data_IF_560066671516
#
_entry.id   IF_560066671516
#
_cell.length_a   1.000
_cell.length_b   1.000
_cell.length_c   1.000
_cell.angle_alpha   90.00
_cell.angle_beta   90.00
_cell.angle_gamma   90.00
#
_symmetry.space_group_name_H-M   'P 1'
#
loop_
_entity.id
_entity.type
_entity.pdbx_description
1 polymer ?
#
# COMPACT_ATOMS: atom_id res chain seq x y z
N UNK A 1 15.86 -12.34 -5.35
CA UNK A 1 14.76 -13.02 -4.25
C UNK A 1 13.78 -11.95 -3.95
N UNK A 2 12.79 -12.35 -3.90
CA UNK A 2 11.61 -11.10 -3.82
C UNK A 2 11.31 -11.75 -1.96
N UNK A 3 11.70 -10.24 -1.10
CA UNK A 3 11.51 -10.64 -0.23
C UNK A 3 9.70 -10.41 0.46
N UNK A 4 9.40 -11.24 1.27
CA UNK A 4 8.07 -10.90 1.71
C UNK A 4 7.10 -9.80 1.97
N UNK A 5 6.46 -9.44 1.58
CA UNK A 5 6.12 -7.65 1.46
C UNK A 5 5.20 -7.95 2.60
N UNK A 6 5.04 -7.24 4.03
CA UNK A 6 3.78 -7.02 4.77
C UNK A 6 3.21 -5.88 4.67
N UNK A 7 1.74 -6.68 4.77
CA UNK A 7 0.22 -5.68 4.48
C UNK A 7 -0.53 -5.41 5.82
N UNK A 8 -0.43 -3.90 5.94
CA UNK A 8 -1.03 -3.36 6.57
C UNK A 8 -2.50 -2.79 6.27
N UNK A 9 -3.62 -3.64 7.31
CA UNK A 9 -4.61 -2.71 7.32
C UNK A 9 -5.06 -1.81 7.59
N UNK A 10 -6.01 -1.02 6.33
CA UNK A 10 -5.88 0.54 6.52
C UNK A 10 -7.69 0.76 6.54
N UNK A 11 -8.57 1.64 6.82
CA UNK A 11 -9.82 2.20 6.88
C UNK A 11 -9.81 2.14 5.28
N UNK A 12 -9.02 3.36 5.00
CA UNK A 12 -8.77 4.10 3.50
C UNK A 12 -7.30 4.32 3.25
N UNK A 13 -7.47 3.24 1.74
CA UNK A 13 -6.58 3.37 0.94
C UNK A 13 -5.69 4.27 0.14
N UNK A 14 -6.43 5.24 -0.06
CA UNK A 14 -6.27 6.22 -1.03
C UNK A 14 -5.86 7.61 -0.21
N UNK A 15 -6.24 7.76 1.05
CA UNK A 15 -5.87 8.94 2.29
C UNK A 15 -4.70 7.90 2.70
N UNK A 16 -4.53 7.14 3.14
CA UNK A 16 -2.99 6.63 3.66
C UNK A 16 -2.01 6.45 2.69
N UNK A 17 -2.37 5.86 0.96
CA UNK A 17 -1.22 6.17 -0.20
C UNK A 17 -0.79 7.75 -0.38
N UNK A 18 -2.28 8.63 0.31
CA UNK A 18 -1.67 10.24 0.32
C UNK A 18 -0.80 10.56 1.03
N UNK A 19 -1.37 9.99 2.34
CA UNK A 19 0.02 10.50 3.72
C UNK A 19 1.87 9.99 3.48
N UNK A 20 1.48 8.62 2.99
CA UNK A 20 2.59 8.07 2.94
C UNK A 20 3.20 8.58 1.90
N UNK A 21 2.89 9.14 0.49
CA UNK A 21 3.28 9.78 -0.53
C UNK A 21 3.54 11.30 -0.28
N UNK A 22 3.00 11.73 0.90
CA UNK A 22 3.61 13.20 1.15
C UNK A 22 4.96 12.90 2.25
N UNK A 23 4.51 12.23 3.03
CA UNK A 23 5.69 11.71 3.84
C UNK A 23 7.52 11.48 2.89
N UNK A 24 7.34 11.19 1.81
CA UNK A 24 8.16 10.49 0.62
C UNK A 24 8.21 9.46 0.00
N UNK A 25 7.57 8.84 0.68
CA UNK A 25 6.97 7.06 -0.36
C UNK A 25 6.95 7.34 -1.71
N UNK A 26 6.94 6.32 -2.31
CA UNK A 26 6.78 6.18 -4.01
C UNK A 26 5.90 5.36 -4.00
N UNK A 27 4.93 5.65 -4.78
CA UNK A 27 3.78 4.54 -4.93
C UNK A 27 4.67 3.37 -6.02
N UNK A 28 4.27 1.96 -5.47
CA UNK A 28 4.91 0.83 -6.43
C UNK A 28 3.41 0.35 -7.19
N UNK A 29 2.94 0.38 -6.66
CA UNK A 29 1.55 -0.25 -7.03
C UNK A 29 0.37 0.66 -6.71
N UNK A 30 -0.34 0.92 -7.66
CA UNK A 30 -1.46 1.62 -7.34
C UNK A 30 -2.43 0.93 -6.52
N UNK A 31 -3.55 1.38 -5.88
CA UNK A 31 -4.77 0.72 -5.48
C UNK A 31 -5.84 0.09 -6.46
N UNK A 32 -5.69 -0.88 -6.06
CA UNK A 32 -6.68 -2.06 -7.34
C UNK A 32 -7.21 -3.21 -6.79
N UNK A 33 -8.55 -3.45 -6.95
CA UNK A 33 -9.17 -4.95 -6.49
C UNK A 33 -8.99 -5.65 -6.87
N UNK A 34 -9.07 -6.90 -5.72
CA UNK A 34 -8.13 -8.61 -6.07
C UNK A 34 -9.41 -9.29 -5.73
N UNK A 35 -10.76 -8.65 -5.44
CA UNK A 35 -11.90 -9.59 -5.70
C UNK A 35 -12.15 -9.44 -3.97
N UNK A 36 -13.34 -9.64 -3.62
CA UNK A 36 -14.57 -10.00 -2.41
C UNK A 36 -13.89 -8.77 -1.68
N UNK A 37 -14.54 -7.40 -1.97
CA UNK A 37 -14.75 -6.09 -1.40
C UNK A 37 -13.26 -6.18 -0.78
N UNK A 38 -11.86 -6.38 -1.23
CA UNK A 38 -10.73 -5.72 -1.04
C UNK A 38 -9.45 -5.09 -2.04
N UNK A 39 -9.30 -3.96 -1.23
CA UNK A 39 -8.79 -3.25 -2.38
C UNK A 39 -7.07 -3.47 -1.86
N UNK A 40 -6.17 -3.55 -2.45
CA UNK A 40 -4.77 -3.60 -2.12
C UNK A 40 -3.67 -2.55 -2.74
N UNK A 41 -2.93 -1.78 -2.34
CA UNK A 41 -1.75 -0.86 -2.97
C UNK A 41 -0.50 -1.56 -1.90
N UNK A 42 0.67 -0.98 -3.07
CA UNK A 42 2.10 -0.44 -2.79
C UNK A 42 2.59 -0.01 -2.61
N UNK A 43 3.88 0.60 -2.01
CA UNK A 43 4.33 1.57 -1.71
C UNK A 43 6.01 1.19 -1.47
N UNK A 44 6.99 2.31 -1.61
CA UNK A 44 8.31 1.98 -1.22
C UNK A 44 8.84 2.87 -0.76
N UNK A 45 8.75 3.07 0.92
CA UNK A 45 9.17 3.93 1.51
C UNK A 45 10.81 4.57 1.23
N UNK A 46 11.21 5.60 2.11
CA UNK A 46 12.31 6.29 2.00
C UNK A 46 13.86 5.68 2.20
N UNK A 47 13.66 4.55 2.87
CA UNK A 47 14.77 3.61 3.58
C UNK A 47 14.56 2.26 2.60
N UNK A 48 14.08 1.96 1.33
CA UNK A 48 13.76 1.86 0.53
C UNK A 48 12.97 0.08 0.82
N UNK A 49 12.40 -0.02 1.46
CA UNK A 49 11.07 -1.18 2.30
C UNK A 49 9.95 -0.50 1.71
N UNK A 50 9.57 -1.93 0.90
CA UNK A 50 8.31 -2.55 0.24
C UNK A 50 6.70 -2.82 1.31
N UNK A 51 6.14 -1.84 1.13
CA UNK A 51 5.13 -2.01 2.04
C UNK A 51 3.62 -1.95 1.39
N UNK A 52 2.95 -3.06 1.76
CA UNK A 52 1.62 -3.29 1.22
C UNK A 52 0.83 -2.88 2.08
N UNK A 53 -0.58 -2.36 1.64
CA UNK A 53 -1.71 -1.94 2.42
C UNK A 53 -2.65 -2.74 1.53
N UNK A 54 -3.77 -3.35 2.53
CA UNK A 54 -4.89 -3.70 2.64
C UNK A 54 -6.00 -2.71 2.94
N UNK A 55 -7.02 -2.76 2.29
CA UNK A 55 -8.29 -2.38 2.97
C UNK A 55 -9.82 -3.18 1.93
N UNK A 56 -10.01 -3.76 3.16
CA UNK A 56 -11.62 -4.48 3.08
C UNK A 56 -12.75 -3.67 3.56
N UNK A 57 -13.85 -3.76 2.56
CA UNK A 57 -15.16 -3.55 2.23
C UNK A 57 -16.01 -3.64 4.19
#
# INVERSE_FOLDING_TARGET
>A
MTSPVAYWHVPDIEAKLAEVTAAGATVKEPPHAVGGGRLVAAFTDPDGNVLGLVQDS
#
